data_IF_980121389733
#
_entry.id   IF_980121389733
#
_cell.length_a   1.000
_cell.length_b   1.000
_cell.length_c   1.000
_cell.angle_alpha   90.00
_cell.angle_beta   90.00
_cell.angle_gamma   90.00
#
_symmetry.space_group_name_H-M   'P 1'
#
loop_
_entity.id
_entity.type
_entity.pdbx_description
1 polymer ?
#
# COMPACT_ATOMS: atom_id res chain seq x y z
N UNK A 1 11.07 -0.67 -4.17
CA UNK A 1 11.94 -0.40 -3.27
C UNK A 1 13.56 0.40 -4.03
N UNK A 2 14.02 1.05 -3.59
CA UNK A 2 15.36 2.04 -3.76
C UNK A 2 16.39 1.02 -3.30
N UNK A 3 17.74 0.82 -4.60
CA UNK A 3 18.87 -0.04 -4.28
C UNK A 3 19.77 0.85 -4.14
N UNK A 4 19.73 1.61 -3.06
CA UNK A 4 20.97 2.80 -2.41
C UNK A 4 22.07 1.78 -2.27
N UNK A 5 22.24 0.43 -1.78
CA UNK A 5 23.29 -0.13 -1.68
C UNK A 5 24.25 -0.42 -2.49
N UNK A 6 23.58 -0.68 -3.67
CA UNK A 6 23.58 -1.39 -5.01
C UNK A 6 24.24 -0.30 -6.05
N UNK A 7 23.69 0.67 -5.74
CA UNK A 7 24.45 1.97 -6.29
C UNK A 7 25.60 2.47 -5.99
N UNK A 8 25.61 2.82 -4.62
CA UNK A 8 27.20 2.88 -4.06
C UNK A 8 28.36 1.75 -4.25
N UNK A 9 27.79 0.38 -4.38
CA UNK A 9 29.15 -0.32 -4.82
C UNK A 9 29.44 -0.62 -6.15
N UNK A 10 28.63 -0.26 -6.99
CA UNK A 10 29.20 -0.26 -8.61
C UNK A 10 29.90 0.92 -8.72
N UNK A 11 29.56 2.23 -7.71
CA UNK A 11 30.53 3.23 -8.21
C UNK A 11 31.95 3.30 -7.38
N UNK A 12 31.89 2.68 -6.29
CA UNK A 12 33.23 2.40 -5.80
C UNK A 12 34.27 0.91 -6.83
N UNK A 13 33.56 0.52 -7.40
CA UNK A 13 34.11 -0.44 -8.64
C UNK A 13 34.07 0.44 -9.73
N UNK A 14 34.01 1.50 -9.92
CA UNK A 14 34.32 2.72 -11.27
C UNK A 14 33.38 2.73 -11.75
N UNK A 15 31.81 2.36 -11.97
CA UNK A 15 31.22 2.42 -12.99
C UNK A 15 30.90 4.04 -13.09
N UNK A 16 30.51 4.13 -14.60
CA UNK A 16 29.96 5.59 -14.31
C UNK A 16 27.93 5.49 -14.28
N UNK A 17 28.04 6.68 -14.52
CA UNK A 17 26.65 6.93 -14.07
C UNK A 17 24.93 6.10 -14.78
N UNK A 18 25.62 5.85 -15.85
CA UNK A 18 24.71 5.66 -16.87
C UNK A 18 25.05 3.79 -16.35
N UNK A 19 26.37 3.49 -16.52
CA UNK A 19 25.88 2.19 -16.05
C UNK A 19 25.82 1.21 -15.11
N UNK A 20 25.67 2.65 -13.91
CA UNK A 20 25.00 2.07 -12.39
C UNK A 20 23.14 2.27 -12.44
N UNK A 21 22.82 2.74 -13.33
CA UNK A 21 21.76 3.03 -13.62
C UNK A 21 21.35 1.80 -14.37
N UNK A 22 21.98 1.35 -15.68
CA UNK A 22 21.61 0.05 -16.46
C UNK A 22 21.74 -1.20 -15.22
N UNK A 23 22.37 -0.85 -14.41
CA UNK A 23 22.69 -2.29 -13.81
C UNK A 23 21.85 -2.62 -12.40
N UNK A 24 21.31 -1.22 -12.06
CA UNK A 24 20.41 -0.99 -10.81
C UNK A 24 19.21 -1.10 -11.40
N UNK A 25 18.73 -1.19 -12.55
CA UNK A 25 17.51 -0.97 -13.69
C UNK A 25 16.63 0.31 -12.82
N UNK A 26 17.71 1.67 -12.63
CA UNK A 26 17.27 2.62 -12.10
C UNK A 26 17.50 4.38 -13.26
N UNK A 27 16.84 5.46 -12.86
CA UNK A 27 16.88 6.31 -13.65
C UNK A 27 18.31 6.79 -13.81
N UNK A 28 19.40 7.05 -14.66
CA UNK A 28 20.16 7.89 -14.17
C UNK A 28 20.23 9.28 -13.45
N UNK A 29 18.34 9.88 -13.14
CA UNK A 29 18.78 10.96 -12.54
C UNK A 29 18.87 10.77 -11.22
N UNK A 30 18.41 8.98 -10.64
CA UNK A 30 17.97 8.71 -9.70
C UNK A 30 19.33 8.53 -8.88
N UNK A 31 20.39 8.20 -9.83
CA UNK A 31 21.83 7.79 -9.45
C UNK A 31 22.10 8.93 -9.19
N UNK A 32 22.14 10.08 -10.05
CA UNK A 32 22.66 11.51 -9.77
C UNK A 32 22.09 12.11 -8.41
N UNK A 33 20.84 12.29 -8.39
CA UNK A 33 20.67 12.83 -7.06
C UNK A 33 20.86 12.21 -5.47
N UNK A 34 21.55 10.69 -5.67
CA UNK A 34 21.58 9.91 -4.73
C UNK A 34 23.46 10.43 -4.78
N UNK A 35 24.27 10.64 -5.56
CA UNK A 35 25.39 11.50 -5.22
C UNK A 35 25.23 12.78 -4.68
N UNK A 36 24.39 13.40 -5.57
CA UNK A 36 24.62 14.43 -4.79
C UNK A 36 24.32 15.22 -3.39
N UNK A 37 23.26 14.20 -3.02
CA UNK A 37 23.37 14.26 -1.55
C UNK A 37 23.93 13.80 -0.74
N UNK A 38 24.76 12.71 -1.16
CA UNK A 38 26.10 12.55 -0.42
C UNK A 38 26.96 13.48 -0.37
N UNK A 39 27.19 14.39 -1.90
CA UNK A 39 28.26 14.98 -2.06
C UNK A 39 28.55 16.38 -0.99
N UNK A 40 26.15 16.47 -1.04
CA UNK A 40 26.35 17.56 -0.14
C UNK A 40 26.08 17.75 1.33
N UNK A 41 26.25 16.27 1.75
CA UNK A 41 26.35 15.86 3.36
C UNK A 41 27.95 15.87 3.32
N UNK A 42 28.76 15.57 2.94
CA UNK A 42 30.30 15.68 2.99
C UNK A 42 30.60 13.82 3.71
N UNK A 43 29.67 13.08 3.33
CA UNK A 43 29.84 11.46 3.58
C UNK A 43 30.58 11.47 2.62
N UNK A 44 31.82 10.14 3.50
CA UNK A 44 32.72 9.71 2.60
C UNK A 44 31.81 7.97 2.16
N UNK A 45 31.57 8.16 1.02
CA UNK A 45 31.17 6.80 0.56
C UNK A 45 31.21 5.52 1.29
N UNK A 46 32.58 4.70 1.73
CA UNK A 46 32.70 3.65 3.03
C UNK A 46 31.83 3.59 3.88
N UNK A 47 31.63 4.71 4.56
CA UNK A 47 30.73 5.20 5.57
C UNK A 47 29.24 4.47 5.53
N UNK A 48 28.88 4.28 4.30
CA UNK A 48 27.66 4.20 3.76
C UNK A 48 27.32 2.64 3.74
N UNK A 49 28.44 2.04 3.43
CA UNK A 49 28.22 0.75 3.46
C UNK A 49 28.38 -0.53 4.33
N UNK A 50 28.43 0.18 5.73
CA UNK A 50 27.73 -0.39 6.79
C UNK A 50 26.31 -0.29 7.61
N UNK A 51 25.91 0.73 6.79
CA UNK A 51 24.40 1.01 6.65
C UNK A 51 23.42 0.03 6.24
N UNK A 52 22.52 -0.17 6.97
CA UNK A 52 21.06 -0.76 6.39
C UNK A 52 20.60 0.14 5.38
N UNK A 53 20.04 -0.43 4.26
CA UNK A 53 18.68 -0.03 2.95
C UNK A 53 18.42 1.46 3.53
N UNK A 54 17.39 0.73 4.75
CA UNK A 54 16.82 1.92 5.53
C UNK A 54 17.41 3.18 5.85
N UNK A 55 18.52 3.00 6.70
CA UNK A 55 19.42 4.04 7.35
C UNK A 55 20.08 5.04 6.15
N UNK A 56 20.53 4.22 5.14
CA UNK A 56 20.89 4.94 3.93
C UNK A 56 19.50 5.92 3.60
N UNK A 57 18.57 5.84 3.43
CA UNK A 57 17.35 6.05 2.90
C UNK A 57 17.19 7.42 3.93
N UNK A 58 16.59 7.01 5.22
CA UNK A 58 16.59 8.07 6.05
C UNK A 58 17.44 9.24 6.04
N UNK A 59 18.69 9.03 5.82
CA UNK A 59 20.04 10.02 5.75
C UNK A 59 19.63 10.91 4.64
N UNK A 60 19.63 9.87 3.41
CA UNK A 60 19.83 10.98 1.76
C UNK A 60 18.09 11.37 1.49
N UNK A 61 17.28 10.72 2.67
CA UNK A 61 16.30 11.67 1.74
C UNK A 61 15.50 11.16 3.09
N UNK A 62 15.46 11.83 4.23
CA UNK A 62 14.85 11.95 5.36
C UNK A 62 13.00 12.15 4.77
N UNK A 63 12.76 13.46 3.72
CA UNK A 63 11.49 13.57 3.26
C UNK A 63 10.74 12.21 2.77
N UNK A 64 11.61 11.42 2.31
CA UNK A 64 10.86 9.72 2.51
C UNK A 64 11.11 9.01 3.27
N UNK A 65 11.08 9.26 4.38
CA UNK A 65 11.42 8.27 5.91
C UNK A 65 9.42 7.40 5.59
N UNK A 66 9.57 6.32 5.86
CA UNK A 66 8.17 5.28 5.71
C UNK A 66 7.08 6.27 6.27
N UNK A 67 5.97 5.90 5.74
CA UNK A 67 4.30 6.38 6.29
C UNK A 67 4.44 5.74 7.64
N UNK A 68 4.14 6.32 8.71
CA UNK A 68 4.12 5.71 10.32
C UNK A 68 5.36 6.62 11.29
N UNK A 69 6.75 7.07 10.16
CA UNK A 69 7.34 7.34 11.30
C UNK A 69 6.74 8.72 12.05
N UNK A 70 6.24 8.76 13.34
CA UNK A 70 5.61 10.05 14.15
C UNK A 70 4.50 9.93 13.38
N UNK A 71 3.44 9.27 12.62
CA UNK A 71 2.37 9.49 12.61
C UNK A 71 1.55 8.09 12.77
N UNK A 72 0.17 8.85 13.39
CA UNK A 72 -0.55 7.88 13.93
C UNK A 72 -1.27 7.51 12.96
N UNK A 73 -1.18 6.04 13.04
CA UNK A 73 -1.44 4.67 12.37
C UNK A 73 -3.37 4.67 12.41
N UNK A 74 -4.17 5.09 11.41
CA UNK A 74 -5.52 4.65 11.95
C UNK A 74 -6.18 3.46 11.99
N UNK A 75 -6.69 3.15 13.07
CA UNK A 75 -7.48 1.49 13.08
C UNK A 75 -8.63 1.47 12.67
N UNK A 76 -8.47 1.64 10.86
CA UNK A 76 -10.11 1.71 10.38
C UNK A 76 -10.80 0.75 11.09
N UNK A 77 -10.58 -0.41 11.04
CA UNK A 77 -11.75 -1.37 11.71
C UNK A 77 -12.15 -0.94 13.26
N UNK A 78 -11.36 0.01 14.32
CA UNK A 78 -12.46 0.36 15.60
C UNK A 78 -13.10 1.83 15.00
N UNK A 79 -12.40 2.39 13.93
CA UNK A 79 -12.99 3.66 13.37
C UNK A 79 -14.11 3.48 12.81
N UNK A 80 -14.72 2.55 11.99
CA UNK A 80 -16.07 2.06 11.25
C UNK A 80 -16.93 1.50 12.75
N UNK A 81 -16.71 0.84 13.55
CA UNK A 81 -17.16 0.55 14.06
C UNK A 81 -18.13 2.06 15.20
N UNK A 82 -17.15 2.94 15.54
CA UNK A 82 -17.83 3.99 15.95
C UNK A 82 -18.39 4.86 14.89
N UNK A 83 -18.47 4.73 13.62
CA UNK A 83 -18.88 5.45 12.79
C UNK A 83 -20.50 4.39 12.89
N UNK A 84 -20.80 3.42 12.87
CA UNK A 84 -21.82 2.60 12.62
C UNK A 84 -22.65 2.93 14.39
N UNK A 85 -21.54 2.73 15.20
CA UNK A 85 -22.48 3.19 16.42
C UNK A 85 -22.93 4.40 16.84
N UNK A 86 -22.41 5.43 16.24
CA UNK A 86 -23.02 6.74 16.95
C UNK A 86 -23.38 7.54 15.22
N UNK A 87 -23.68 7.06 14.15
CA UNK A 87 -23.87 7.17 13.29
C UNK A 87 -22.95 8.63 12.56
N UNK A 88 -21.90 8.52 12.37
CA UNK A 88 -21.04 9.16 12.23
C UNK A 88 -20.10 9.57 11.07
N UNK A 89 -19.94 10.71 10.54
CA UNK A 89 -19.85 10.40 8.84
C UNK A 89 -18.05 10.37 9.34
N UNK A 90 -17.29 9.60 7.92
CA UNK A 90 -16.14 9.50 8.00
C UNK A 90 -14.91 10.99 7.91
N UNK A 91 -15.64 11.97 7.85
CA UNK A 91 -15.48 13.38 8.41
C UNK A 91 -15.23 13.46 9.72
N UNK A 92 -16.13 13.40 10.68
CA UNK A 92 -15.90 13.58 11.75
C UNK A 92 -14.83 11.83 12.39
N UNK A 93 -14.78 11.00 12.23
CA UNK A 93 -13.74 10.04 12.27
C UNK A 93 -12.49 10.75 12.54
N UNK A 94 -11.98 11.55 11.19
CA UNK A 94 -10.73 11.87 11.12
C UNK A 94 -10.50 13.39 11.46
N UNK A 95 -11.51 13.99 11.91
CA UNK A 95 -11.20 14.96 13.07
C UNK A 95 -11.02 14.31 14.57
N UNK A 96 -11.75 13.64 15.24
CA UNK A 96 -11.11 12.63 16.01
C UNK A 96 -10.06 11.92 16.42
N UNK A 97 -9.87 11.42 15.21
CA UNK A 97 -8.62 11.02 15.02
C UNK A 97 -7.12 11.76 15.07
N UNK A 98 -7.58 13.08 14.56
CA UNK A 98 -6.24 14.20 14.13
C UNK A 98 -6.14 14.48 16.07
N UNK A 99 -7.55 14.87 16.89
CA UNK A 99 -7.44 14.77 18.14
C UNK A 99 -6.55 13.58 19.21
N UNK A 100 -6.53 12.39 18.59
CA UNK A 100 -5.87 11.37 19.32
C UNK A 100 -4.57 11.34 19.06
N UNK A 101 -4.39 11.33 17.41
CA UNK A 101 -2.82 11.76 17.20
C UNK A 101 -1.78 12.75 18.18
N UNK A 102 -2.75 14.51 18.27
CA UNK A 102 -2.14 14.89 19.12
C UNK A 102 -1.62 14.52 20.51
N UNK A 103 -2.67 13.96 21.29
CA UNK A 103 -2.79 13.35 22.58
C UNK A 103 -1.35 12.92 22.51
N UNK A 104 -1.32 12.01 21.81
CA UNK A 104 0.04 11.00 21.71
C UNK A 104 0.94 11.53 21.27
N UNK A 105 1.38 12.69 21.14
CA UNK A 105 2.47 13.27 20.56
C UNK A 105 2.56 12.92 19.05
N UNK A 106 1.54 12.42 18.45
CA UNK A 106 1.89 12.20 17.08
C UNK A 106 1.35 13.04 15.90
N UNK A 107 1.61 12.88 14.68
CA UNK A 107 1.29 13.52 13.60
C UNK A 107 0.13 12.50 12.79
N UNK A 108 -0.97 13.80 12.87
CA UNK A 108 -2.14 13.18 12.04
C UNK A 108 -1.97 13.19 10.52
N UNK A 109 -2.19 11.89 9.76
CA UNK A 109 -2.73 12.02 8.19
C UNK A 109 -2.89 12.90 7.91
N UNK A 110 -3.23 13.94 6.51
CA UNK A 110 -3.66 14.77 6.21
C UNK A 110 -4.99 14.15 5.74
N UNK A 111 -6.04 14.59 5.07
CA UNK A 111 -7.46 14.18 4.80
C UNK A 111 -7.41 13.80 3.92
N UNK A 112 -6.99 14.03 2.65
CA UNK A 112 -6.52 13.29 1.63
C UNK A 112 -5.58 12.07 1.81
N UNK A 113 -4.68 11.83 2.77
CA UNK A 113 -4.30 10.59 3.01
C UNK A 113 -4.68 9.29 3.45
N UNK A 114 -5.46 10.27 5.22
CA UNK A 114 -6.47 9.82 5.50
C UNK A 114 -7.52 8.75 4.54
N UNK A 115 -8.67 9.45 3.42
CA UNK A 115 -8.87 9.00 2.85
C UNK A 115 -8.49 8.04 1.72
N UNK A 116 -7.06 8.12 1.32
CA UNK A 116 -6.33 7.11 0.34
C UNK A 116 -6.41 5.47 1.30
N UNK A 117 -5.81 5.91 2.38
CA UNK A 117 -6.06 4.67 3.46
C UNK A 117 -7.04 3.97 3.53
N UNK A 118 -8.04 4.60 4.06
CA UNK A 118 -9.28 4.27 4.44
C UNK A 118 -9.93 3.65 3.33
N UNK A 119 -9.74 4.27 2.00
CA UNK A 119 -10.30 3.21 0.55
C UNK A 119 -9.74 2.05 0.57
N UNK A 120 -8.03 2.35 0.83
CA UNK A 120 -7.43 1.05 0.56
C UNK A 120 -7.70 0.04 2.23
N UNK A 121 -8.33 0.14 2.61
CA UNK A 121 -8.83 -0.81 4.02
C UNK A 121 -9.90 -0.92 3.38
N UNK A 122 -11.01 -0.39 2.51
CA UNK A 122 -12.38 -0.87 2.61
C UNK A 122 -12.51 -2.02 0.64
N UNK A 123 -11.13 -1.61 -0.06
CA UNK A 123 -11.21 -2.76 -0.68
C UNK A 123 -10.67 -4.19 -0.37
N UNK A 124 -11.62 -5.06 -0.93
CA UNK A 124 -11.42 -6.36 -0.81
C UNK A 124 -9.87 -6.33 -0.85
N UNK A 125 -9.49 -7.36 0.13
CA UNK A 125 -8.22 -7.87 0.19
C UNK A 125 -8.46 -9.22 -1.00
N UNK A 126 -7.37 -9.35 -1.84
CA UNK A 126 -6.91 -10.42 -2.71
C UNK A 126 -7.01 -11.72 -1.96
N UNK A 127 -7.43 -12.36 -1.14
CA UNK A 127 -7.16 -13.67 -0.40
C UNK A 127 -6.66 -14.37 -1.23
N UNK A 128 -5.59 -14.84 -0.48
CA UNK A 128 -4.76 -16.09 -1.56
C UNK A 128 -5.35 -17.26 -1.86
N UNK A 129 -4.94 -17.35 -3.08
CA UNK A 129 -5.99 -18.49 -3.90
C UNK A 129 -5.32 -19.81 -3.38
N UNK A 130 -6.47 -20.54 -2.83
CA UNK A 130 -5.77 -22.57 -2.76
C UNK A 130 -5.59 -22.55 -4.22
N UNK A 131 -4.29 -23.03 -4.46
CA UNK A 131 -4.20 -24.01 -5.62
C UNK A 131 -5.10 -24.92 -6.37
N UNK A 132 -5.90 -25.53 -5.10
CA UNK A 132 -6.59 -27.27 -5.41
C UNK A 132 -7.58 -26.48 -5.09
N UNK A 133 -8.54 -25.30 -4.75
CA UNK A 133 -9.91 -24.59 -4.72
C UNK A 133 -10.26 -23.78 -5.77
N UNK A 134 -10.81 -24.50 -7.16
CA UNK A 134 -10.70 -23.56 -8.21
C UNK A 134 -12.09 -23.13 -8.19
N UNK A 135 -13.29 -23.59 -7.64
CA UNK A 135 -14.26 -23.18 -7.30
C UNK A 135 -14.52 -21.99 -6.46
N UNK A 136 -14.00 -21.88 -4.87
CA UNK A 136 -13.93 -21.07 -4.41
C UNK A 136 -12.97 -19.97 -5.10
N UNK A 137 -12.06 -19.52 -5.45
CA UNK A 137 -10.89 -19.39 -6.02
C UNK A 137 -12.14 -18.27 -6.89
N UNK A 138 -12.47 -18.86 -8.10
CA UNK A 138 -13.38 -18.25 -9.19
C UNK A 138 -14.72 -17.95 -8.81
N UNK A 139 -15.19 -17.65 -7.42
CA UNK A 139 -16.30 -17.60 -6.66
C UNK A 139 -15.63 -16.36 -6.54
N UNK A 140 -14.58 -16.03 -5.16
CA UNK A 140 -13.52 -14.57 -4.53
C UNK A 140 -13.37 -13.69 -6.06
N UNK A 141 -12.75 -14.44 -7.54
CA UNK A 141 -13.04 -13.43 -8.53
C UNK A 141 -14.11 -12.52 -8.51
N UNK A 142 -15.14 -13.30 -8.76
CA UNK A 142 -16.51 -12.92 -9.15
C UNK A 142 -16.97 -11.68 -8.12
N UNK A 143 -16.43 -12.03 -6.98
CA UNK A 143 -17.04 -11.15 -5.58
C UNK A 143 -15.91 -9.86 -5.73
N UNK A 144 -14.61 -10.12 -5.97
CA UNK A 144 -13.86 -9.17 -6.42
C UNK A 144 -14.52 -8.15 -7.22
N UNK A 145 -14.76 -8.78 -8.40
CA UNK A 145 -15.14 -8.20 -9.73
C UNK A 145 -16.60 -7.26 -9.57
N UNK A 146 -17.23 -7.53 -8.76
CA UNK A 146 -18.23 -6.81 -8.29
C UNK A 146 -18.50 -5.89 -7.34
N UNK A 147 -17.21 -6.16 -6.19
CA UNK A 147 -16.84 -4.84 -5.40
C UNK A 147 -16.47 -3.76 -5.79
N UNK A 148 -15.54 -3.81 -7.02
CA UNK A 148 -14.84 -3.12 -8.00
C UNK A 148 -15.69 -1.93 -8.68
N UNK A 149 -16.67 -2.48 -8.72
CA UNK A 149 -18.47 -2.06 -9.67
C UNK A 149 -19.39 -1.34 -8.80
N UNK A 150 -19.67 -0.23 -9.15
CA UNK A 150 -20.84 0.53 -7.99
C UNK A 150 -22.06 0.08 -8.40
N UNK A 151 -22.77 -0.21 -7.65
CA UNK A 151 -23.89 -0.94 -7.03
C UNK A 151 -24.71 0.02 -8.01
N UNK A 152 -25.42 -1.39 -8.87
CA UNK A 152 -26.35 -0.23 -9.84
C UNK A 152 -25.63 -0.10 -11.49
N UNK A 153 -24.14 -0.30 -11.44
CA UNK A 153 -23.98 0.02 -12.84
C UNK A 153 -24.07 -0.94 -13.63
N UNK A 154 -24.19 -1.00 -15.26
CA UNK A 154 -24.44 -2.12 -16.17
C UNK A 154 -23.36 -2.76 -15.80
N UNK A 155 -22.27 -2.59 -15.34
CA UNK A 155 -20.69 -3.90 -14.92
C UNK A 155 -21.16 -4.71 -14.44
N UNK A 156 -21.70 -4.05 -13.31
CA UNK A 156 -22.14 -4.97 -11.54
C UNK A 156 -23.08 -5.67 -12.04
N UNK A 157 -24.40 -5.32 -12.99
CA UNK A 157 -25.73 -6.74 -13.03
C UNK A 157 -24.78 -7.41 -14.48
N UNK A 158 -24.20 -7.14 -15.07
CA UNK A 158 -23.31 -7.78 -16.12
C UNK A 158 -22.92 -9.33 -15.57
N UNK A 159 -21.86 -8.96 -14.38
CA UNK A 159 -20.91 -9.53 -13.68
C UNK A 159 -21.94 -10.65 -12.80
N UNK A 160 -23.05 -9.91 -12.09
CA UNK A 160 -23.77 -10.55 -11.38
C UNK A 160 -24.32 -11.60 -12.33
N UNK A 161 -25.07 -11.35 -12.99
CA UNK A 161 -25.93 -12.23 -13.64
C UNK A 161 -24.79 -13.31 -14.30
N UNK A 162 -23.85 -13.21 -14.64
CA UNK A 162 -22.84 -14.10 -15.10
C UNK A 162 -21.96 -14.91 -13.75
N UNK A 163 -22.38 -14.47 -12.71
CA UNK A 163 -22.10 -15.46 -11.17
C UNK A 163 -23.21 -16.40 -11.20
N UNK A 164 -24.58 -15.53 -11.23
CA UNK A 164 -25.64 -16.12 -10.92
C UNK A 164 -25.60 -17.83 -12.17
N UNK A 165 -25.26 -17.10 -13.24
CA UNK A 165 -26.04 -18.65 -14.41
C UNK A 165 -24.55 -19.55 -13.76
N UNK A 166 -23.65 -19.03 -13.21
CA UNK A 166 -22.49 -19.65 -13.28
C UNK A 166 -22.79 -20.99 -11.99
N UNK A 167 -23.24 -20.46 -11.43
CA UNK A 167 -23.55 -20.66 -10.04
C UNK A 167 -23.75 -21.52 -10.35
N UNK A 168 -25.72 -21.38 -11.10
CA UNK A 168 -26.57 -22.44 -11.54
C UNK A 168 -26.12 -23.74 -12.43
N UNK A 169 -25.57 -23.30 -13.26
CA UNK A 169 -24.91 -24.48 -14.18
C UNK A 169 -23.83 -25.33 -12.92
N UNK A 170 -23.21 -25.30 -11.94
CA UNK A 170 -22.73 -26.51 -11.31
C UNK A 170 -23.85 -26.95 -10.18
N UNK A 171 -24.85 -26.12 -10.02
CA UNK A 171 -25.90 -26.84 -8.66
C UNK A 171 -25.46 -26.90 -7.87
N UNK A 172 -24.93 -25.01 -7.20
CA UNK A 172 -24.40 -24.85 -6.17
C UNK A 172 -24.77 -23.24 -5.38
N UNK A 173 -24.99 -22.96 -4.35
CA UNK A 173 -25.92 -22.20 -3.77
C UNK A 173 -23.97 -21.67 -2.90
N UNK A 174 -24.39 -20.36 -2.82
CA UNK A 174 -23.06 -19.53 -2.52
C UNK A 174 -22.77 -19.69 -1.05
N UNK A 175 -24.10 -19.49 -0.12
CA UNK A 175 -24.34 -19.24 0.89
C UNK A 175 -23.33 -20.46 1.54
N UNK A 176 -23.27 -22.18 1.14
CA UNK A 176 -22.46 -22.60 1.27
C UNK A 176 -21.38 -23.09 1.26
N UNK A 177 -20.37 -21.87 0.70
CA UNK A 177 -19.30 -22.29 0.09
C UNK A 177 -18.19 -21.28 0.60
N UNK A 178 -18.66 -20.28 0.97
CA UNK A 178 -17.99 -19.04 1.69
C UNK A 178 -18.67 -18.96 3.43
N UNK A 179 -17.85 -18.83 4.24
CA UNK A 179 -18.20 -18.87 5.78
C UNK A 179 -18.45 -17.21 5.45
N UNK A 180 -19.59 -16.96 6.47
CA UNK A 180 -19.96 -15.36 6.57
C UNK A 180 -18.51 -15.11 7.50
N UNK A 181 -17.64 -14.05 7.10
CA UNK A 181 -16.57 -13.09 8.29
C UNK A 181 -17.45 -11.88 7.79
#
# INVERSE_FOLDING_TARGET
MSKYKLIIEYYQKGNNNSQIATLCSCSRMTVWRVFQRIKALGIEVYVLNDMSEEEISSLLFPERAKAGEGYLIPDFKWEEFQMCKHRSSIRLCWRRYCKRAAKQNLTAYSWKSFIILYNAYRKPKIEACDPNDKIRNKLKDFNFLLSCCPRGSINYQVIQRKKEEWLKSLKLEEDKILDNE
#
